data_IF_097417577407
#
_entry.id   IF_097417577407
#
_cell.length_a   1.000
_cell.length_b   1.000
_cell.length_c   1.000
_cell.angle_alpha   90.00
_cell.angle_beta   90.00
_cell.angle_gamma   90.00
#
_symmetry.space_group_name_H-M   'P 1'
#
loop_
_entity.id
_entity.type
_entity.pdbx_description
1 polymer ?
#
# COMPACT_ATOMS: atom_id res chain seq x y z
N UNK A 1 -24.54 -17.79 -7.01
CA UNK A 1 -25.32 -16.52 -6.67
C UNK A 1 -25.50 -15.59 -8.04
N UNK A 2 -24.28 -15.69 -8.73
CA UNK A 2 -24.20 -15.07 -10.34
C UNK A 2 -23.84 -16.19 -11.58
N UNK A 3 -22.16 -16.73 -10.48
CA UNK A 3 -21.89 -17.79 -11.72
C UNK A 3 -22.80 -19.36 -11.57
N UNK A 4 -23.46 -19.18 -10.80
CA UNK A 4 -24.02 -20.47 -10.60
C UNK A 4 -25.42 -20.15 -11.45
N UNK A 5 -26.41 -18.96 -11.51
CA UNK A 5 -27.00 -18.67 -12.33
C UNK A 5 -26.81 -18.84 -13.77
N UNK A 6 -25.36 -18.59 -14.38
CA UNK A 6 -24.68 -18.85 -15.87
C UNK A 6 -24.62 -20.45 -15.99
N UNK A 7 -24.50 -20.96 -15.01
CA UNK A 7 -24.40 -22.70 -15.18
C UNK A 7 -22.46 -22.47 -15.51
N UNK A 8 -22.12 -21.79 -14.83
CA UNK A 8 -20.23 -21.76 -15.01
C UNK A 8 -19.97 -22.80 -13.39
N UNK A 9 -19.50 -23.84 -13.41
CA UNK A 9 -18.75 -24.02 -12.63
C UNK A 9 -17.33 -23.12 -12.27
N UNK A 10 -16.98 -22.97 -11.13
CA UNK A 10 -15.80 -22.40 -10.70
C UNK A 10 -14.84 -22.80 -9.43
N UNK A 11 -13.94 -22.97 -9.33
CA UNK A 11 -13.48 -23.30 -8.38
C UNK A 11 -13.06 -21.64 -7.45
N UNK A 12 -13.67 -22.05 -5.90
CA UNK A 12 -13.55 -20.83 -4.53
C UNK A 12 -12.19 -20.68 -4.17
N UNK A 13 -11.75 -19.35 -4.61
CA UNK A 13 -10.33 -19.12 -4.29
C UNK A 13 -10.21 -19.74 -2.53
N UNK A 14 -9.34 -19.91 -2.42
CA UNK A 14 -8.76 -20.15 -1.07
C UNK A 14 -8.35 -18.90 -0.53
N UNK A 15 -7.83 -19.10 0.99
CA UNK A 15 -7.55 -17.38 1.77
C UNK A 15 -6.51 -17.39 1.40
N UNK A 16 -5.11 -18.58 1.16
CA UNK A 16 -4.25 -18.57 0.49
C UNK A 16 -4.14 -17.95 -0.70
N UNK A 17 -4.33 -18.26 -1.99
CA UNK A 17 -5.16 -17.34 -3.03
C UNK A 17 -5.14 -16.24 -2.84
N UNK A 18 -6.56 -16.04 -2.10
CA UNK A 18 -6.30 -14.43 -2.21
C UNK A 18 -5.36 -13.37 -1.47
N UNK A 19 -5.01 -14.00 -0.56
CA UNK A 19 -3.72 -13.50 0.27
C UNK A 19 -2.38 -12.98 -0.43
N UNK A 20 -1.98 -14.22 -1.28
CA UNK A 20 -1.09 -14.68 -2.86
C UNK A 20 -1.16 -12.96 -3.53
N UNK A 21 -2.84 -13.18 -3.75
CA UNK A 21 -3.00 -11.77 -4.99
C UNK A 21 -3.52 -11.09 -4.69
N UNK A 22 -3.20 -10.33 -3.59
CA UNK A 22 -3.32 -9.22 -2.95
C UNK A 22 -2.03 -8.57 -2.24
N UNK A 23 -1.21 -9.96 -2.43
CA UNK A 23 0.12 -8.69 -1.90
C UNK A 23 1.01 -8.65 -3.08
N UNK A 24 0.83 -9.41 -4.80
CA UNK A 24 0.95 -9.47 -5.62
C UNK A 24 0.72 -8.31 -6.27
N UNK A 25 -0.85 -7.70 -5.72
CA UNK A 25 -1.28 -5.89 -6.32
C UNK A 25 -0.75 -5.07 -5.57
N UNK A 26 -0.19 -5.36 -3.68
CA UNK A 26 0.71 -4.35 -3.30
C UNK A 26 1.94 -4.36 -4.10
N UNK A 27 2.63 -5.26 -4.21
CA UNK A 27 3.81 -5.06 -5.66
C UNK A 27 4.17 -4.51 -6.70
N UNK A 28 2.62 -4.62 -7.56
CA UNK A 28 2.83 -4.33 -8.68
C UNK A 28 2.43 -2.87 -8.76
N UNK A 29 1.78 -2.19 -7.58
CA UNK A 29 1.06 -0.86 -6.60
C UNK A 29 2.64 -0.09 -6.83
N UNK A 30 3.45 -0.69 -5.74
CA UNK A 30 4.67 -0.02 -5.35
C UNK A 30 5.96 0.31 -6.63
N UNK A 31 5.70 -1.09 -7.53
CA UNK A 31 6.42 -1.03 -9.10
C UNK A 31 5.52 0.41 -9.85
N UNK A 32 4.75 0.88 -9.91
CA UNK A 32 4.39 2.23 -10.73
C UNK A 32 4.95 3.14 -10.26
N UNK A 33 5.86 3.84 -11.27
CA UNK A 33 6.59 5.02 -11.30
C UNK A 33 5.30 6.35 -10.86
N UNK A 34 5.80 7.13 -10.02
CA UNK A 34 4.88 8.57 -9.97
C UNK A 34 4.16 9.28 -11.51
N UNK A 35 3.37 9.73 -11.22
CA UNK A 35 2.63 10.07 -11.94
C UNK A 35 4.08 11.57 -12.30
N UNK A 36 4.22 11.83 -13.92
CA UNK A 36 5.32 13.56 -14.08
C UNK A 36 4.44 14.78 -12.95
N UNK A 37 3.34 14.41 -12.68
CA UNK A 37 2.59 16.14 -11.97
C UNK A 37 1.98 15.49 -10.65
N UNK A 38 2.72 14.32 -10.25
CA UNK A 38 2.59 14.28 -9.06
C UNK A 38 3.07 15.06 -7.55
N UNK A 39 2.77 16.37 -7.25
CA UNK A 39 3.10 16.92 -6.05
C UNK A 39 3.78 16.42 -4.92
N UNK A 40 4.27 15.28 -4.57
CA UNK A 40 3.98 14.35 -3.06
C UNK A 40 4.43 15.20 -1.62
N UNK A 41 3.51 15.11 -1.44
CA UNK A 41 3.97 14.81 0.56
C UNK A 41 4.47 14.03 0.97
N UNK A 42 5.46 13.75 1.28
CA UNK A 42 5.60 11.95 2.02
C UNK A 42 5.90 11.94 3.40
N UNK A 43 4.89 11.24 3.90
CA UNK A 43 4.77 10.58 5.16
C UNK A 43 5.44 9.48 5.25
N UNK A 44 6.49 9.30 6.26
CA UNK A 44 7.27 8.08 7.25
C UNK A 44 6.59 7.74 8.13
N UNK A 45 6.40 6.73 8.43
CA UNK A 45 5.52 5.74 9.42
C UNK A 45 6.49 4.55 9.28
N UNK A 46 6.56 4.55 10.97
CA UNK A 46 7.19 3.38 11.65
C UNK A 46 6.63 2.81 12.26
N UNK A 47 5.53 2.26 11.64
CA UNK A 47 4.71 1.01 12.14
C UNK A 47 5.11 -0.44 11.65
N UNK A 48 4.53 -0.87 12.98
CA UNK A 48 4.50 -2.55 12.95
C UNK A 48 5.48 -2.96 13.25
N UNK A 49 5.94 -3.78 14.60
CA UNK A 49 6.71 -4.41 15.18
C UNK A 49 6.28 -5.40 14.86
N UNK A 50 6.86 -6.62 14.18
CA UNK A 50 6.63 -7.94 14.19
C UNK A 50 7.96 -8.82 14.64
N UNK A 51 7.70 -9.22 16.37
CA UNK A 51 9.32 -9.41 16.75
C UNK A 51 9.65 -8.60 16.85
N UNK A 52 11.46 -9.21 16.75
CA UNK A 52 12.66 -7.92 16.03
C UNK A 52 12.53 -7.19 14.58
N UNK A 53 11.39 -7.52 13.50
CA UNK A 53 11.25 -6.97 12.77
C UNK A 53 10.16 -5.09 12.59
N UNK A 54 10.77 -4.61 12.00
CA UNK A 54 10.18 -3.45 12.18
C UNK A 54 10.17 -2.45 10.70
N UNK A 55 9.05 -2.41 10.15
CA UNK A 55 8.52 -1.83 8.31
C UNK A 55 9.07 -0.38 8.81
N UNK A 56 9.27 -0.02 7.85
CA UNK A 56 9.45 1.54 7.42
C UNK A 56 8.89 1.72 6.37
N UNK A 57 7.27 1.97 6.29
CA UNK A 57 6.31 2.73 5.59
C UNK A 57 6.85 4.04 5.16
N UNK A 58 6.93 4.13 3.65
CA UNK A 58 6.80 5.60 3.13
C UNK A 58 5.27 5.98 1.81
N UNK A 59 4.18 6.71 2.28
CA UNK A 59 3.51 7.10 1.91
C UNK A 59 3.60 8.25 1.86
N UNK A 60 2.89 8.50 0.06
CA UNK A 60 3.09 9.75 -0.84
C UNK A 60 1.30 10.30 -0.76
N UNK A 61 1.25 11.55 -0.66
CA UNK A 61 -0.18 12.33 -1.01
C UNK A 61 0.33 13.38 -1.62
N UNK A 62 -0.60 13.28 -2.51
CA UNK A 62 -0.72 14.55 -3.85
C UNK A 62 -1.05 15.84 -3.35
N UNK A 63 -0.06 16.95 -2.93
CA UNK A 63 -0.33 17.90 -2.51
C UNK A 63 -1.71 18.95 -3.36
N UNK A 64 -1.30 18.74 -4.76
CA UNK A 64 -2.51 19.02 -5.29
C UNK A 64 -4.04 18.40 -5.48
N UNK A 65 -3.81 17.29 -4.74
CA UNK A 65 -5.48 16.98 -4.49
C UNK A 65 -5.29 16.49 -3.48
N UNK A 66 -5.50 17.77 -2.13
CA UNK A 66 -5.00 17.66 -0.56
C UNK A 66 -7.16 17.54 -0.99
N UNK A 67 -7.65 16.98 0.66
CA UNK A 67 -8.84 17.04 0.88
C UNK A 67 -8.92 18.57 1.86
N UNK A 68 -10.34 19.13 1.75
CA UNK A 68 -10.34 20.53 2.09
C UNK A 68 -9.98 19.80 3.89
N UNK A 69 -9.45 21.47 3.97
CA UNK A 69 -8.83 21.32 5.57
C UNK A 69 -9.87 21.18 7.18
N UNK A 70 -9.29 20.23 7.81
CA UNK A 70 -10.41 19.26 8.62
C UNK A 70 -10.73 18.17 7.92
N UNK A 71 -10.46 17.70 6.93
CA UNK A 71 -10.78 16.12 6.45
C UNK A 71 -9.88 15.23 6.73
N UNK A 72 -10.08 14.08 7.02
CA UNK A 72 -9.36 13.43 7.30
C UNK A 72 -8.94 12.54 5.68
N UNK A 73 -7.68 11.96 5.55
CA UNK A 73 -7.03 11.21 4.62
C UNK A 73 -7.79 10.20 4.58
N UNK A 74 -8.27 9.44 3.22
CA UNK A 74 -8.66 8.11 2.93
C UNK A 74 -7.36 7.19 2.32
N UNK A 75 -8.00 5.88 2.20
CA UNK A 75 -7.14 5.04 1.73
C UNK A 75 -6.63 5.68 -0.07
N UNK A 76 -7.75 6.22 -0.36
CA UNK A 76 -7.61 6.66 -1.90
C UNK A 76 -6.81 8.09 -2.14
N UNK A 77 -6.85 8.82 -1.28
CA UNK A 77 -5.80 10.10 -1.17
C UNK A 77 -4.02 9.60 -0.75
N UNK A 78 -3.82 8.83 -0.53
CA UNK A 78 -2.76 7.86 -0.19
C UNK A 78 -2.21 6.85 -1.47
N UNK A 79 -0.66 7.12 -1.65
CA UNK A 79 0.12 6.06 -2.24
C UNK A 79 1.33 5.46 -1.16
N UNK A 80 1.49 3.71 -1.82
CA UNK A 80 2.63 3.83 -1.21
C UNK A 80 4.07 4.19 -2.02
N UNK A 81 4.83 4.20 -1.34
CA UNK A 81 5.99 4.38 -2.26
C UNK A 81 6.85 3.18 -1.86
N UNK A 82 7.10 3.28 -0.32
CA UNK A 82 8.12 2.03 -0.07
C UNK A 82 7.63 1.59 0.79
N UNK A 83 7.87 0.11 1.37
CA UNK A 83 7.80 -0.55 2.45
C UNK A 83 8.72 -1.35 2.78
N UNK A 84 9.64 -0.91 3.72
CA UNK A 84 11.13 -1.19 3.82
C UNK A 84 11.02 -2.28 5.21
N UNK A 85 11.25 -3.30 5.23
CA UNK A 85 11.52 -4.38 6.44
C UNK A 85 13.13 -3.81 6.60
N UNK A 86 13.11 -4.16 8.46
CA UNK A 86 14.27 -4.06 8.65
C UNK A 86 14.32 -4.04 10.41
N UNK A 87 15.82 -4.19 11.10
CA UNK A 87 15.71 -4.57 12.37
C UNK A 87 16.25 -3.24 13.26
N UNK A 88 16.24 -2.23 12.46
CA UNK A 88 16.85 -1.10 13.37
C UNK A 88 16.71 0.23 11.87
N UNK A 89 15.89 1.34 12.57
CA UNK A 89 15.48 2.69 11.33
C UNK A 89 16.12 3.61 12.58
N UNK A 90 17.22 3.77 11.97
CA UNK A 90 17.98 5.16 12.81
C UNK A 90 18.33 6.31 11.52
N UNK A 91 18.06 7.93 11.56
CA UNK A 91 18.31 8.74 10.92
C UNK A 91 19.23 8.68 9.49
N UNK A 92 20.48 8.28 10.25
CA UNK A 92 21.74 7.67 9.14
C UNK A 92 21.38 6.49 8.53
N UNK A 93 20.79 5.81 8.47
CA UNK A 93 20.06 4.81 7.71
C UNK A 93 18.41 4.54 6.56
N UNK A 94 18.78 6.17 7.37
CA UNK A 94 17.59 7.21 6.31
C UNK A 94 18.07 7.76 4.99
N UNK A 95 18.77 6.59 3.64
CA UNK A 95 18.70 7.44 2.33
C UNK A 95 17.80 7.25 1.59
#
# INVERSE_FOLDING_TARGET
MVFEWLGVEQQTPTRTSIRNWLQRLGIADLQQPPQPNEDLVVMLDHSNQIGTEKVLVALGVNASALPEPGKSLKHEDVRVLEVKPGNQWKTANME
#
